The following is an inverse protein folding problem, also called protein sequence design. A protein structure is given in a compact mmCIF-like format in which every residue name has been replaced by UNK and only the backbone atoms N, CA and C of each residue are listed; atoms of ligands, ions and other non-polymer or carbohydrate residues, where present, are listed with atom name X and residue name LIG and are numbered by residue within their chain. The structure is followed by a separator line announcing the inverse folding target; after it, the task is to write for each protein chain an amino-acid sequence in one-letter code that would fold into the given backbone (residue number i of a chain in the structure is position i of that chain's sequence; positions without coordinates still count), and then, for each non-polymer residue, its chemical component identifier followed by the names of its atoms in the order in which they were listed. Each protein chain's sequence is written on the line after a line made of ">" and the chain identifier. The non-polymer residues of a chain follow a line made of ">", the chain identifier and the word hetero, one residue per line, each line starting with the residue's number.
data_IF_652790259808
#
_entry.id   IF_652790259808
#
_cell.length_a   1.000
_cell.length_b   1.000
_cell.length_c   1.000
_cell.angle_alpha   90.00
_cell.angle_beta   90.00
_cell.angle_gamma   90.00
#
_symmetry.space_group_name_H-M   'P 1'
#
loop_
_entity.id
_entity.type
_entity.pdbx_description
1 polymer ?
#
# COMPACT_ATOMS: atom_id res chain seq x y z
N UNK A 1 -0.63 -1.25 -5.06
CA UNK A 1 -0.63 -2.84 -4.64
C UNK A 1 0.58 -4.10 -4.59
N UNK A 2 -0.01 -5.19 -4.12
CA UNK A 2 1.50 -6.18 -4.43
C UNK A 2 1.60 -7.07 -5.84
N UNK A 3 0.27 -6.22 -6.32
CA UNK A 3 1.10 -6.68 -8.29
C UNK A 3 1.62 -5.24 -8.92
N UNK A 4 1.86 -4.13 -7.88
CA UNK A 4 2.79 -2.97 -8.78
C UNK A 4 1.79 -1.90 -9.24
N UNK A 5 0.54 -2.33 -9.25
CA UNK A 5 -0.65 -1.63 -9.91
C UNK A 5 0.12 -0.47 -10.90
N UNK A 6 -0.37 0.96 -10.91
CA UNK A 6 -0.38 1.36 -12.53
C UNK A 6 1.30 2.58 -12.13
N UNK A 7 1.78 1.79 -10.99
CA UNK A 7 3.02 2.86 -11.05
C UNK A 7 4.20 1.75 -11.36
N UNK A 8 3.84 0.50 -11.50
CA UNK A 8 4.73 -0.73 -10.84
C UNK A 8 5.58 -1.11 -9.53
N UNK A 9 4.75 -0.21 -8.47
CA UNK A 9 5.25 -0.29 -7.20
C UNK A 9 4.79 -1.02 -5.99
N UNK A 10 4.95 -2.01 -6.07
CA UNK A 10 5.00 -2.91 -4.57
C UNK A 10 4.65 -1.87 -3.52
N UNK A 11 3.79 -1.97 -1.89
CA UNK A 11 4.31 -1.23 -0.89
C UNK A 11 5.60 -1.16 -0.35
N UNK A 12 6.76 -2.26 -0.51
CA UNK A 12 8.09 -1.92 -0.11
C UNK A 12 8.66 -1.15 -1.23
N UNK A 13 8.37 -1.39 -1.98
CA UNK A 13 9.26 -0.40 -3.42
C UNK A 13 8.97 1.17 -2.87
N UNK A 14 7.38 1.36 -2.63
CA UNK A 14 7.39 2.71 -2.90
C UNK A 14 7.90 3.14 -1.44
N UNK A 15 7.78 2.23 -0.51
CA UNK A 15 8.54 3.02 1.08
C UNK A 15 10.02 3.17 0.55
N UNK A 16 10.42 2.41 0.11
CA UNK A 16 12.06 2.55 0.11
C UNK A 16 12.25 3.92 -1.22
N UNK A 17 11.55 3.77 -2.16
CA UNK A 17 11.28 5.76 -2.51
C UNK A 17 11.20 7.11 -2.06
N UNK A 18 10.16 6.80 -1.07
CA UNK A 18 9.83 8.13 0.17
C UNK A 18 10.91 8.02 1.18
N UNK A 19 11.71 6.95 1.47
CA UNK A 19 12.91 6.83 2.62
C UNK A 19 14.21 7.82 1.63
N UNK A 20 14.44 7.53 0.55
CA UNK A 20 15.63 8.34 -0.55
C UNK A 20 15.06 9.35 -0.72
N UNK A 21 13.35 10.18 -0.61
CA UNK A 21 13.52 11.56 -0.96
C UNK A 21 13.36 12.03 0.68
N UNK A 22 13.32 11.51 1.67
CA UNK A 22 13.19 11.77 3.01
C UNK A 22 14.51 11.82 3.66
N UNK A 23 15.53 11.33 3.37
CA UNK A 23 16.74 11.80 3.14
C UNK A 23 17.46 12.85 3.01
N UNK A 24 17.26 12.75 1.58
CA UNK A 24 17.50 13.89 0.23
C UNK A 24 17.00 15.39 1.08
N UNK A 25 15.82 15.12 1.67
CA UNK A 25 15.17 16.14 2.40
C UNK A 25 15.53 16.68 3.65
N UNK A 26 16.66 15.98 4.46
CA UNK A 26 16.61 16.02 5.86
C UNK A 26 15.74 15.65 6.42
N UNK A 27 14.57 15.21 6.36
CA UNK A 27 13.53 14.85 6.87
C UNK A 27 13.87 13.21 7.98
N UNK A 28 13.79 13.26 9.53
CA UNK A 28 13.70 12.27 10.16
C UNK A 28 13.05 11.11 10.09
N UNK A 29 13.65 9.88 9.81
CA UNK A 29 12.24 8.57 9.16
C UNK A 29 11.73 8.26 10.35
N UNK A 30 11.96 8.12 11.57
CA UNK A 30 10.96 8.41 12.11
C UNK A 30 9.84 9.39 12.74
N UNK A 31 10.13 10.02 11.88
CA UNK A 31 8.87 11.16 11.60
C UNK A 31 7.98 10.63 10.19
N UNK A 32 8.61 10.18 9.37
CA UNK A 32 7.58 9.88 8.25
C UNK A 32 6.71 8.54 8.72
N UNK A 33 5.54 8.98 8.40
CA UNK A 33 4.44 8.20 8.44
C UNK A 33 3.61 7.91 6.84
N UNK A 34 3.48 6.64 6.54
CA UNK A 34 3.05 5.85 5.55
C UNK A 34 1.78 5.19 5.39
N UNK A 35 0.92 5.85 4.90
CA UNK A 35 -0.40 5.15 4.86
C UNK A 35 -1.10 5.06 3.40
N UNK A 36 -1.91 3.45 3.81
CA UNK A 36 -2.30 3.10 2.50
C UNK A 36 -3.66 3.73 2.85
N UNK A 37 -4.52 4.04 1.47
CA UNK A 37 -5.71 4.97 1.48
C UNK A 37 -6.77 3.64 0.35
N UNK A 38 -8.08 3.68 0.58
CA UNK A 38 -8.87 2.97 -0.04
C UNK A 38 -8.50 1.57 -0.30
N UNK A 39 -8.01 0.77 0.73
CA UNK A 39 -7.75 -0.44 0.72
C UNK A 39 -8.97 -1.23 1.08
N UNK A 40 -9.09 -1.98 -0.27
CA UNK A 40 -10.30 -3.17 -0.48
C UNK A 40 -9.97 -3.72 -2.00
N UNK A 41 -11.30 -4.34 -2.07
CA UNK A 41 -11.75 -4.80 -3.67
C UNK A 41 -11.90 -4.10 -4.37
N UNK A 42 -11.70 -2.95 -4.54
CA UNK A 42 -11.91 -1.38 -5.42
C UNK A 42 -11.12 -1.65 -6.83
N UNK A 43 -9.69 -2.10 -6.90
CA UNK A 43 -8.89 -2.51 -7.99
C UNK A 43 -9.20 -3.47 -8.69
N UNK A 44 -9.86 -4.43 -8.03
CA UNK A 44 -10.78 -5.53 -8.58
C UNK A 44 -12.27 -5.98 -8.76
N UNK A 45 -12.87 -5.19 -8.53
CA UNK A 45 -14.36 -5.12 -8.76
C UNK A 45 -15.08 -5.56 -9.84
N UNK A 46 -14.57 -5.96 -11.03
CA UNK A 46 -14.36 -6.77 -12.02
C UNK A 46 -14.25 -8.27 -11.53
N UNK A 47 -13.43 -8.78 -11.07
CA UNK A 47 -13.20 -9.87 -10.72
C UNK A 47 -14.49 -10.46 -9.71
N UNK A 48 -15.08 -11.73 -9.22
CA UNK A 48 -16.05 -12.17 -8.26
C UNK A 48 -15.53 -12.02 -7.00
N UNK A 49 -16.71 -11.11 -5.88
CA UNK A 49 -16.67 -10.84 -4.94
C UNK A 49 -15.10 -11.70 -3.63
N UNK A 50 -15.17 -13.14 -4.06
CA UNK A 50 -14.54 -14.14 -3.43
C UNK A 50 -12.85 -13.72 -3.96
N UNK A 51 -12.95 -13.09 -5.21
CA UNK A 51 -11.51 -13.07 -5.98
C UNK A 51 -10.75 -11.85 -5.63
N UNK A 52 -12.00 -10.42 -5.82
CA UNK A 52 -11.38 -9.58 -5.28
C UNK A 52 -11.57 -9.50 -3.92
N UNK A 53 -11.38 -10.33 -2.71
CA UNK A 53 -11.08 -10.20 -1.76
C UNK A 53 -10.20 -10.99 -1.39
N UNK A 54 -9.84 -11.74 -1.70
CA UNK A 54 -8.20 -12.95 -1.84
C UNK A 54 -7.29 -11.61 -2.04
N UNK A 55 -7.68 -11.04 -3.37
CA UNK A 55 -6.60 -9.77 -3.70
C UNK A 55 -6.24 -8.53 -2.85
N UNK A 56 -7.30 -8.16 -2.05
CA UNK A 56 -7.70 -7.27 -1.11
C UNK A 56 -6.68 -7.47 0.18
N UNK A 57 -7.16 -8.42 0.58
CA UNK A 57 -6.55 -9.30 1.72
C UNK A 57 -4.72 -9.31 1.46
N UNK A 58 -3.85 -9.73 0.23
CA UNK A 58 -2.56 -9.57 -0.20
C UNK A 58 -2.43 -8.68 -0.16
N UNK A 59 -2.81 -7.35 -0.60
CA UNK A 59 -2.78 -5.69 -0.67
C UNK A 59 -2.75 -5.13 0.56
N UNK A 60 -3.58 -5.82 1.32
CA UNK A 60 -3.52 -5.28 3.01
C UNK A 60 -2.09 -6.40 3.66
N UNK A 61 -1.80 -7.29 3.46
CA UNK A 61 -0.37 -7.97 4.24
C UNK A 61 0.42 -7.20 3.66
N UNK A 62 0.83 -6.70 2.01
CA UNK A 62 1.99 -6.23 1.83
C UNK A 62 1.99 -4.64 2.26
N UNK A 63 0.86 -3.72 2.26
CA UNK A 63 1.25 -2.39 2.98
C UNK A 63 1.51 -3.31 4.58
N UNK A 64 0.94 -3.84 5.68
CA UNK A 64 1.46 -4.16 6.70
C UNK A 64 2.74 -4.37 6.67
N UNK A 65 3.30 -5.58 6.03
CA UNK A 65 4.48 -6.31 5.82
C UNK A 65 5.88 -5.03 5.39
N UNK A 66 5.31 -3.93 4.77
CA UNK A 66 6.31 -2.84 4.56
C UNK A 66 6.52 -2.03 5.48
N UNK A 67 5.37 -1.98 6.71
CA UNK A 67 5.41 -1.24 7.55
C UNK A 67 4.83 0.65 7.46
N UNK A 68 3.73 0.37 6.12
CA UNK A 68 2.70 1.11 6.76
C UNK A 68 1.67 1.22 8.12
N UNK A 69 1.61 2.18 8.50
CA UNK A 69 0.89 1.93 10.15
C UNK A 69 -0.37 2.54 10.15
N UNK A 70 -1.42 3.42 8.69
CA UNK A 70 -2.18 4.10 8.91
C UNK A 70 -3.06 2.70 7.69
N UNK A 71 -4.22 2.40 7.79
CA UNK A 71 -4.85 1.70 7.07
C UNK A 71 -6.34 1.91 6.62
N UNK A 72 -6.77 2.95 5.71
CA UNK A 72 -8.52 3.08 5.34
C UNK A 72 -8.54 1.66 4.61
N UNK A 73 -9.58 1.14 5.87
CA UNK A 73 -10.06 0.22 5.03
C UNK A 73 -11.59 0.46 4.16
N UNK A 74 -11.82 0.43 3.06
CA UNK A 74 -12.85 0.60 1.72
C UNK A 74 -13.43 -0.79 1.64
N UNK A 75 -14.55 -0.82 1.50
CA UNK A 75 -15.17 -2.37 1.05
C UNK A 75 -16.13 -1.91 1.00
N UNK A 76 -17.24 -0.65 0.41
CA UNK A 76 -18.26 -0.47 0.03
C UNK A 76 -18.68 -0.69 -1.03
#
# INVERSE_FOLDING_TARGET
>A
NHEGGYTGMAPAAFRGLVETYAGRAGLPLDRLILGGDHLGPNPWKHDSAAEAMRKAAAMIDAYAAAGFTKLHLDTS
#
